data_IF_790115592631
#
_entry.id   IF_790115592631
#
_cell.length_a   1.000
_cell.length_b   1.000
_cell.length_c   1.000
_cell.angle_alpha   90.00
_cell.angle_beta   90.00
_cell.angle_gamma   90.00
#
_symmetry.space_group_name_H-M   'P 1'
#
loop_
_entity.id
_entity.type
_entity.pdbx_description
1 polymer ?
#
# COMPACT_ATOMS: atom_id res chain seq x y z
N UNK A 1 -10.58 -9.18 31.87
CA UNK A 1 -10.72 -9.52 30.94
C UNK A 1 -11.17 -8.62 29.58
N UNK A 2 -10.98 -9.00 28.97
CA UNK A 2 -11.49 -7.83 27.50
C UNK A 2 -13.08 -8.23 27.50
N UNK A 3 -14.21 -7.43 27.12
CA UNK A 3 -15.59 -7.67 27.09
C UNK A 3 -15.81 -7.72 25.31
N UNK A 4 -16.83 -8.87 24.57
CA UNK A 4 -17.04 -9.09 23.43
C UNK A 4 -18.13 -8.87 23.64
N UNK A 5 -18.80 -7.80 22.65
CA UNK A 5 -19.87 -7.79 21.63
C UNK A 5 -20.37 -8.18 20.74
N UNK A 6 -21.49 -9.48 20.36
CA UNK A 6 -21.57 -9.63 19.16
C UNK A 6 -22.81 -9.12 18.96
N UNK A 7 -23.05 -9.37 17.42
CA UNK A 7 -24.54 -9.06 16.95
C UNK A 7 -24.61 -6.96 17.47
N UNK A 8 -23.72 -6.65 17.52
CA UNK A 8 -23.38 -5.23 17.55
C UNK A 8 -22.41 -4.22 16.49
N UNK A 9 -23.16 -3.71 15.66
CA UNK A 9 -22.46 -3.33 14.50
C UNK A 9 -22.40 -1.51 14.89
N UNK A 10 -21.20 -1.40 14.18
CA UNK A 10 -20.21 -0.59 14.55
C UNK A 10 -21.23 0.55 12.89
N UNK A 11 -21.89 1.42 13.36
CA UNK A 11 -22.46 2.11 12.01
C UNK A 11 -21.67 3.53 11.97
N UNK A 12 -20.49 4.11 12.70
CA UNK A 12 -19.40 5.32 12.28
C UNK A 12 -18.65 5.06 13.45
N UNK A 13 -17.38 5.39 13.24
CA UNK A 13 -16.57 5.80 13.90
C UNK A 13 -16.58 7.34 14.41
N UNK A 14 -16.34 7.63 15.78
CA UNK A 14 -17.00 8.87 16.45
C UNK A 14 -15.42 9.94 16.03
N UNK A 15 -15.10 10.60 15.60
CA UNK A 15 -14.04 11.65 15.96
C UNK A 15 -14.39 13.03 16.08
N UNK A 16 -13.81 13.57 17.13
CA UNK A 16 -13.31 14.96 17.59
C UNK A 16 -12.15 15.25 17.62
N UNK A 17 -11.97 16.62 17.46
CA UNK A 17 -11.08 17.71 17.45
C UNK A 17 -9.96 17.19 16.31
N UNK A 18 -10.00 15.75 15.43
CA UNK A 18 -9.26 15.21 14.40
C UNK A 18 -8.93 14.22 15.27
N UNK A 19 -9.16 13.57 16.47
CA UNK A 19 -9.09 12.29 16.70
C UNK A 19 -10.38 10.85 17.46
N UNK A 20 -10.03 10.08 17.08
CA UNK A 20 -10.57 8.88 17.31
C UNK A 20 -11.43 9.21 18.64
N UNK A 21 -12.76 9.30 19.21
CA UNK A 21 -13.76 9.30 20.10
C UNK A 21 -14.37 8.44 20.68
N UNK A 22 -14.62 7.22 19.68
CA UNK A 22 -15.27 6.02 19.92
C UNK A 22 -16.25 5.56 18.69
N UNK A 23 -17.15 4.60 18.88
CA UNK A 23 -18.04 4.29 18.05
C UNK A 23 -19.59 4.21 17.96
N UNK A 24 -19.98 4.85 16.99
CA UNK A 24 -21.72 4.28 17.62
C UNK A 24 -21.80 2.98 16.98
N UNK A 25 -22.80 2.81 17.73
CA UNK A 25 -23.56 0.99 17.45
C UNK A 25 -24.87 1.27 17.51
N UNK A 26 -25.61 -0.07 16.97
CA UNK A 26 -26.69 -0.39 16.76
C UNK A 26 -27.88 -0.58 18.24
N UNK A 27 -26.41 -0.49 19.65
CA UNK A 27 -27.12 -0.63 20.71
C UNK A 27 -26.63 1.13 21.52
N UNK A 28 -26.11 1.79 20.59
CA UNK A 28 -25.77 3.00 21.13
C UNK A 28 -24.56 3.65 21.28
N UNK A 29 -23.58 4.56 22.00
CA UNK A 29 -22.43 5.38 21.97
C UNK A 29 -21.44 4.30 22.52
N UNK A 30 -20.30 4.38 22.03
CA UNK A 30 -19.38 3.53 22.75
C UNK A 30 -18.02 4.28 23.18
N UNK A 31 -17.81 5.58 23.87
CA UNK A 31 -16.46 6.09 24.26
C UNK A 31 -15.66 5.09 24.43
N UNK A 32 -14.25 5.56 23.36
CA UNK A 32 -12.82 4.93 23.70
C UNK A 32 -11.77 5.82 23.35
N UNK A 33 -10.58 6.10 24.08
CA UNK A 33 -9.41 6.51 23.85
C UNK A 33 -8.51 6.09 22.50
N UNK A 34 -8.85 4.91 22.03
CA UNK A 34 -8.47 4.14 20.74
C UNK A 34 -9.68 3.71 20.11
N UNK A 35 -9.57 3.22 18.69
CA UNK A 35 -10.08 2.43 18.07
C UNK A 35 -9.53 2.11 16.75
N UNK A 36 -9.71 0.44 16.76
CA UNK A 36 -9.52 0.23 15.86
C UNK A 36 -9.97 -0.86 14.65
N UNK A 37 -9.75 0.02 13.17
CA UNK A 37 -10.45 -0.41 12.65
C UNK A 37 -10.02 -1.88 11.80
N UNK A 38 -10.64 -2.96 12.14
CA UNK A 38 -10.67 -4.20 11.88
C UNK A 38 -11.24 -5.25 11.88
N UNK A 39 -12.14 -4.50 10.62
CA UNK A 39 -13.89 -5.06 10.14
C UNK A 39 -13.84 -5.29 8.45
N UNK A 40 -12.67 -6.41 8.45
CA UNK A 40 -12.73 -7.10 7.36
C UNK A 40 -12.49 -6.40 5.63
N UNK A 41 -13.18 -6.49 4.68
CA UNK A 41 -13.96 -6.08 3.75
C UNK A 41 -14.57 -4.60 3.70
N UNK A 42 -15.28 -4.63 4.99
CA UNK A 42 -15.93 -3.07 5.33
C UNK A 42 -15.02 -1.73 5.78
N UNK A 43 -13.99 -2.68 6.07
CA UNK A 43 -13.02 -1.59 6.54
C UNK A 43 -12.59 -0.13 5.66
N UNK A 44 -12.69 -0.58 4.14
CA UNK A 44 -12.62 0.60 3.76
C UNK A 44 -13.59 1.65 3.93
N UNK A 45 -15.27 1.09 3.57
CA UNK A 45 -16.28 2.07 4.14
C UNK A 45 -16.22 2.92 5.35
N UNK A 46 -16.25 2.16 6.21
CA UNK A 46 -16.23 2.33 7.82
C UNK A 46 -15.04 3.59 7.63
N UNK A 47 -13.76 3.25 7.59
CA UNK A 47 -12.56 4.29 7.27
C UNK A 47 -13.36 5.51 6.41
N UNK A 48 -13.84 5.19 5.28
CA UNK A 48 -14.17 6.53 4.47
C UNK A 48 -14.86 7.14 5.18
N UNK A 49 -15.63 6.66 5.86
CA UNK A 49 -16.85 7.55 6.42
C UNK A 49 -16.25 8.25 8.07
N UNK A 50 -15.49 7.96 8.36
CA UNK A 50 -14.13 8.36 9.08
C UNK A 50 -13.44 9.84 8.59
N UNK A 51 -13.54 9.53 7.47
CA UNK A 51 -12.06 10.52 6.70
C UNK A 51 -11.15 10.36 6.71
N UNK A 52 -10.70 9.09 6.49
CA UNK A 52 -9.18 7.84 6.65
C UNK A 52 -9.36 7.20 5.11
N UNK A 53 -8.20 7.26 5.02
CA UNK A 53 -7.73 6.24 3.59
C UNK A 53 -7.41 4.91 3.73
N UNK A 54 -8.50 4.27 3.90
CA UNK A 54 -7.88 2.51 3.95
C UNK A 54 -7.69 1.64 2.21
N UNK A 55 -7.21 1.64 1.71
CA UNK A 55 -7.45 1.31 0.67
C UNK A 55 -7.37 -0.42 0.33
N UNK A 56 -8.77 -0.92 0.29
CA UNK A 56 -9.05 -2.38 0.14
C UNK A 56 -10.17 -2.58 -1.00
N UNK A 57 -10.40 -3.82 -1.17
CA UNK A 57 -11.51 -4.51 -2.27
C UNK A 57 -11.75 -5.77 -2.16
N UNK A 58 -12.91 -6.11 -2.08
CA UNK A 58 -13.28 -7.60 -2.11
C UNK A 58 -13.03 -7.87 -3.59
N UNK A 59 -12.21 -9.15 -3.49
CA UNK A 59 -12.27 -10.12 -4.88
C UNK A 59 -12.99 -11.51 -4.06
N UNK A 60 -13.43 -12.05 -5.11
CA UNK A 60 -13.75 -13.47 -4.88
C UNK A 60 -12.64 -14.59 -5.25
N UNK A 61 -13.15 -15.86 -4.14
CA UNK A 61 -11.73 -16.50 -4.05
C UNK A 61 -12.69 -17.74 -3.92
N UNK A 62 -11.39 -18.88 -4.41
CA UNK A 62 -12.52 -20.15 -4.76
C UNK A 62 -11.75 -21.25 -3.81
N UNK A 63 -12.43 -22.00 -3.79
CA UNK A 63 -11.58 -23.04 -3.04
C UNK A 63 -12.60 -24.32 -3.26
N UNK A 64 -12.14 -25.63 -3.16
CA UNK A 64 -13.35 -26.60 -3.48
C UNK A 64 -12.65 -27.69 -2.08
N UNK A 65 -14.09 -28.64 -1.75
CA UNK A 65 -13.45 -29.32 -0.46
C UNK A 65 -14.08 -30.79 -0.82
N UNK A 66 -12.92 -31.87 -1.54
CA UNK A 66 -13.29 -33.25 -1.78
C UNK A 66 -14.42 -33.56 -1.10
N UNK A 67 -15.17 -35.19 -0.60
CA UNK A 67 -14.95 -35.98 -0.59
C UNK A 67 -14.12 -36.95 0.11
N UNK A 68 -14.18 -37.70 1.31
CA UNK A 68 -13.28 -38.50 1.88
C UNK A 68 -12.37 -39.31 0.75
N UNK A 69 -10.93 -39.29 0.68
CA UNK A 69 -10.52 -40.02 -0.33
C UNK A 69 -9.80 -40.87 0.90
N UNK A 70 -10.37 -42.63 0.42
CA UNK A 70 -9.71 -43.93 0.91
C UNK A 70 -7.97 -44.04 0.97
N UNK A 71 -7.28 -43.91 1.95
CA UNK A 71 -5.78 -44.14 2.36
C UNK A 71 -4.81 -42.56 2.06
N UNK A 72 -5.98 -41.45 2.13
CA UNK A 72 -4.86 -39.88 2.48
C UNK A 72 -4.33 -40.18 3.58
N UNK A 73 -3.13 -39.76 3.51
CA UNK A 73 -2.27 -40.04 4.64
C UNK A 73 -2.59 -38.37 5.63
N UNK A 74 -2.78 -38.48 6.34
CA UNK A 74 -3.38 -37.14 7.55
C UNK A 74 -2.11 -36.59 8.08
N UNK A 75 -1.05 -36.63 7.56
CA UNK A 75 0.14 -35.63 7.50
C UNK A 75 0.47 -35.11 6.44
N UNK A 76 -0.05 -35.11 5.26
CA UNK A 76 0.90 -34.54 4.44
C UNK A 76 0.95 -32.96 4.48
N UNK A 77 2.14 -32.40 4.14
CA UNK A 77 2.49 -31.17 4.14
C UNK A 77 1.37 -30.22 3.24
N UNK A 78 1.06 -29.17 3.79
CA UNK A 78 0.46 -28.03 2.12
C UNK A 78 1.31 -28.42 1.01
N UNK A 79 0.76 -28.35 -0.05
CA UNK A 79 1.36 -28.28 -1.25
C UNK A 79 0.68 -26.87 -1.96
N UNK A 80 2.04 -26.06 -2.56
CA UNK A 80 1.88 -25.02 -3.49
C UNK A 80 2.33 -25.15 -4.55
N UNK A 81 1.50 -24.94 -5.87
CA UNK A 81 2.09 -25.13 -7.18
C UNK A 81 1.81 -23.86 -7.48
N UNK A 82 2.47 -22.84 -7.73
CA UNK A 82 2.65 -21.67 -8.51
C UNK A 82 2.62 -21.23 -9.96
N UNK A 83 2.68 -22.22 -10.70
CA UNK A 83 2.65 -22.65 -12.22
C UNK A 83 1.50 -22.63 -11.85
N UNK A 84 0.75 -23.77 -11.64
CA UNK A 84 -1.00 -23.97 -11.38
C UNK A 84 -1.94 -23.11 -10.96
N UNK A 85 -1.07 -21.99 -9.85
CA UNK A 85 -1.77 -21.09 -9.19
C UNK A 85 -2.46 -21.36 -8.46
N UNK A 86 -1.99 -22.95 -7.41
CA UNK A 86 -3.29 -23.57 -6.99
C UNK A 86 -2.42 -24.39 -5.64
N UNK A 87 -3.33 -23.71 -4.36
CA UNK A 87 -2.57 -25.18 -3.19
C UNK A 87 -3.50 -25.63 -2.70
N UNK A 88 -2.64 -26.79 -1.44
CA UNK A 88 -3.68 -27.93 -1.71
C UNK A 88 -3.33 -28.13 0.09
N UNK A 89 -4.25 -28.63 0.91
CA UNK A 89 -3.98 -28.95 2.48
C UNK A 89 -4.74 -30.08 2.78
N UNK A 90 -4.27 -31.11 3.19
CA UNK A 90 -5.21 -32.25 4.33
C UNK A 90 -6.15 -31.56 4.76
N UNK A 91 -7.72 -32.12 4.80
CA UNK A 91 -8.26 -31.60 5.33
C UNK A 91 -9.72 -33.01 6.04
N UNK A 92 -9.32 -33.72 7.24
CA UNK A 92 -9.47 -34.32 7.64
C UNK A 92 -9.85 -35.55 7.07
N UNK A 93 -8.97 -36.11 6.16
CA UNK A 93 -9.27 -36.97 5.15
C UNK A 93 -9.66 -36.60 3.90
N UNK A 94 -9.91 -35.50 3.62
CA UNK A 94 -10.42 -34.71 2.23
C UNK A 94 -9.10 -34.01 1.86
N UNK A 95 -8.85 -33.58 0.67
CA UNK A 95 -8.25 -32.57 0.04
C UNK A 95 -9.09 -31.31 0.18
N UNK A 96 -8.60 -29.84 0.72
CA UNK A 96 -9.12 -28.74 0.27
C UNK A 96 -7.63 -28.30 -1.11
N UNK A 97 -8.84 -27.25 -2.01
CA UNK A 97 -7.63 -27.51 -3.09
C UNK A 97 -8.42 -25.84 -3.44
N UNK A 98 -7.04 -24.43 -3.30
CA UNK A 98 -7.99 -23.49 -3.61
C UNK A 98 -6.62 -22.48 -4.58
N UNK A 99 -7.31 -21.40 -4.87
CA UNK A 99 -6.55 -21.26 -6.24
C UNK A 99 -6.48 -19.66 -6.14
N UNK A 100 -5.23 -18.55 -6.57
CA UNK A 100 -5.23 -17.51 -6.49
C UNK A 100 -5.37 -16.84 -7.88
N UNK A 101 -5.82 -16.73 -8.90
CA UNK A 101 -6.29 -16.95 -9.97
C UNK A 101 -5.08 -15.70 -10.57
N UNK A 102 -4.53 -15.48 -12.05
CA UNK A 102 -3.80 -14.57 -12.24
C UNK A 102 -4.84 -13.30 -12.73
N UNK A 103 -6.06 -13.50 -12.95
CA UNK A 103 -7.32 -12.90 -13.01
C UNK A 103 -8.18 -12.48 -12.00
N UNK A 104 -8.10 -12.07 -11.12
CA UNK A 104 -9.11 -11.81 -9.84
C UNK A 104 -10.38 -11.56 -10.50
N UNK A 105 -11.58 -11.51 -9.49
CA UNK A 105 -12.90 -10.90 -9.69
C UNK A 105 -12.82 -10.09 -8.31
N UNK A 106 -12.94 -9.07 -8.76
CA UNK A 106 -13.18 -7.88 -7.96
C UNK A 106 -14.90 -8.22 -7.59
N UNK A 107 -15.39 -7.98 -6.77
CA UNK A 107 -16.71 -7.30 -5.85
C UNK A 107 -16.53 -6.89 -5.19
N UNK A 108 -18.16 -6.39 -4.88
CA UNK A 108 -18.85 -5.56 -4.00
C UNK A 108 -18.39 -3.97 -4.25
N UNK A 109 -18.91 -3.43 -5.71
CA UNK A 109 -18.82 -2.66 -6.47
C UNK A 109 -19.81 -1.58 -5.85
N UNK A 110 -20.84 -2.16 -5.62
CA UNK A 110 -21.69 -1.34 -4.72
C UNK A 110 -22.29 -1.08 -3.19
N UNK A 111 -20.95 -1.33 -2.52
CA UNK A 111 -20.85 -1.72 -1.17
C UNK A 111 -20.91 -3.58 -0.98
N UNK A 112 -20.36 -3.57 0.02
CA UNK A 112 -20.58 -5.18 0.76
C UNK A 112 -21.82 -5.35 1.70
N UNK A 113 -23.43 -6.15 1.32
CA UNK A 113 -24.00 -5.97 1.90
C UNK A 113 -23.98 -5.90 3.81
N UNK A 114 -24.55 -5.47 4.80
CA UNK A 114 -24.64 -5.71 5.98
C UNK A 114 -24.78 -6.69 6.64
N UNK A 115 -25.49 -8.13 5.93
CA UNK A 115 -25.99 -9.22 6.46
C UNK A 115 -25.34 -10.30 5.52
N UNK A 116 -24.02 -10.04 5.02
CA UNK A 116 -23.46 -10.66 4.25
C UNK A 116 -22.52 -11.78 5.93
N UNK A 117 -23.05 -12.71 6.02
CA UNK A 117 -21.95 -13.38 7.17
C UNK A 117 -22.23 -15.15 7.04
N UNK A 118 -21.19 -15.75 7.20
CA UNK A 118 -21.14 -17.19 6.99
C UNK A 118 -22.24 -17.29 5.69
N UNK A 119 -21.69 -16.66 4.89
CA UNK A 119 -22.33 -16.54 3.61
C UNK A 119 -21.16 -17.05 2.19
N UNK A 120 -21.55 -17.64 1.25
CA UNK A 120 -20.79 -17.41 0.02
C UNK A 120 -21.46 -17.00 -1.17
N UNK A 121 -20.69 -16.61 -2.51
CA UNK A 121 -21.33 -16.31 -3.63
C UNK A 121 -21.38 -17.10 -4.32
N UNK A 122 -22.41 -17.18 -5.60
CA UNK A 122 -22.95 -18.06 -6.35
C UNK A 122 -21.10 -18.51 -6.78
N UNK A 123 -21.31 -20.35 -7.04
CA UNK A 123 -20.54 -20.54 -8.02
C UNK A 123 -20.08 -20.32 -9.46
N UNK A 124 -18.97 -20.84 -9.60
CA UNK A 124 -18.66 -20.59 -10.88
C UNK A 124 -17.96 -21.06 -11.68
N UNK A 125 -18.34 -22.67 -11.63
CA UNK A 125 -17.85 -23.63 -12.31
C UNK A 125 -16.92 -23.57 -13.49
N UNK A 126 -17.39 -22.06 -14.14
CA UNK A 126 -16.58 -21.83 -16.39
C UNK A 126 -15.23 -21.77 -15.75
N UNK A 127 -15.50 -20.63 -14.67
CA UNK A 127 -14.25 -19.99 -14.18
C UNK A 127 -13.58 -21.22 -13.31
N UNK A 128 -13.70 -21.91 -12.52
CA UNK A 128 -13.25 -22.88 -11.55
C UNK A 128 -12.50 -24.22 -12.58
N UNK A 129 -13.66 -24.71 -13.55
CA UNK A 129 -12.75 -25.83 -14.53
C UNK A 129 -11.44 -26.26 -15.07
N UNK A 130 -11.14 -24.94 -15.67
CA UNK A 130 -9.89 -24.93 -16.20
C UNK A 130 -8.59 -25.17 -14.82
N UNK A 131 -8.47 -24.64 -13.68
CA UNK A 131 -7.86 -24.53 -12.84
C UNK A 131 -8.40 -25.90 -11.76
N UNK A 132 -9.10 -26.42 -11.81
CA UNK A 132 -9.29 -27.75 -11.50
C UNK A 132 -8.46 -28.78 -12.13
N UNK A 133 -8.63 -28.48 -14.23
CA UNK A 133 -7.78 -29.30 -14.63
C UNK A 133 -6.52 -29.57 -14.19
N UNK A 134 -5.64 -28.04 -14.55
CA UNK A 134 -4.56 -28.37 -13.82
C UNK A 134 -4.25 -28.56 -12.30
N UNK A 135 -4.57 -28.54 -11.35
CA UNK A 135 -4.72 -29.13 -10.06
C UNK A 135 -5.15 -30.73 -10.47
N UNK A 136 -5.62 -31.33 -11.13
CA UNK A 136 -5.99 -32.67 -11.48
C UNK A 136 -4.63 -33.27 -11.89
N UNK A 137 -4.00 -32.50 -13.41
CA UNK A 137 -2.59 -33.02 -13.35
C UNK A 137 -1.23 -32.51 -12.70
N UNK A 138 -1.41 -32.01 -11.65
CA UNK A 138 -0.56 -32.10 -10.43
C UNK A 138 -0.77 -33.40 -9.21
N UNK A 139 -1.73 -33.22 -9.12
CA UNK A 139 -2.54 -34.33 -8.39
C UNK A 139 -3.66 -35.08 -8.80
N UNK A 140 -3.47 -36.31 -9.57
CA UNK A 140 -3.86 -37.39 -10.09
C UNK A 140 -5.30 -37.78 -9.54
N UNK A 141 -5.23 -37.69 -7.84
CA UNK A 141 -6.45 -38.64 -6.82
C UNK A 141 -7.36 -37.34 -7.11
N UNK A 142 -7.03 -36.54 -7.45
CA UNK A 142 -8.52 -35.50 -7.69
C UNK A 142 -9.21 -35.72 -8.51
N UNK A 143 -9.12 -36.60 -9.60
CA UNK A 143 -9.74 -36.54 -11.06
C UNK A 143 -10.32 -38.02 -10.72
N UNK A 144 -10.43 -38.76 -9.56
CA UNK A 144 -11.17 -39.46 -8.61
C UNK A 144 -11.79 -39.78 -7.87
N UNK A 145 -11.65 -38.63 -7.07
CA UNK A 145 -12.80 -38.16 -6.15
C UNK A 145 -13.57 -36.90 -6.18
N UNK A 146 -14.73 -37.62 -5.38
CA UNK A 146 -16.24 -36.81 -5.37
C UNK A 146 -15.66 -35.26 -4.77
N UNK A 147 -16.77 -33.89 -5.51
CA UNK A 147 -16.56 -32.64 -5.05
C UNK A 147 -17.55 -32.95 -3.50
N UNK A 148 -17.42 -32.34 -2.46
CA UNK A 148 -17.90 -31.84 -1.25
C UNK A 148 -18.59 -30.79 -1.47
N UNK A 149 -17.88 -30.04 -1.59
CA UNK A 149 -17.98 -28.31 -1.42
C UNK A 149 -16.72 -27.36 -2.68
N UNK A 150 -18.11 -26.82 -3.34
CA UNK A 150 -17.44 -25.43 -3.96
C UNK A 150 -17.79 -24.45 -3.44
N UNK A 151 -16.86 -23.83 -2.85
CA UNK A 151 -16.33 -22.17 -2.40
C UNK A 151 -16.20 -21.42 -3.00
N UNK A 152 -17.27 -19.93 -2.84
CA UNK A 152 -16.37 -18.87 -3.72
C UNK A 152 -16.92 -17.87 -2.37
N UNK A 153 -15.48 -17.37 -1.79
CA UNK A 153 -15.70 -16.45 -1.08
C UNK A 153 -15.12 -15.30 -1.14
N UNK A 154 -15.59 -13.88 -0.85
CA UNK A 154 -15.12 -12.55 -0.95
C UNK A 154 -13.99 -12.37 0.12
N UNK A 155 -12.94 -12.42 -0.46
CA UNK A 155 -11.98 -11.78 0.46
C UNK A 155 -11.33 -10.14 0.35
N UNK A 156 -10.75 -9.83 1.42
CA UNK A 156 -10.31 -7.79 1.07
C UNK A 156 -8.74 -8.07 0.65
N UNK A 157 -8.66 -7.66 -0.70
CA UNK A 157 -7.27 -7.34 -1.31
C UNK A 157 -6.85 -5.91 -1.19
N UNK A 158 -5.57 -5.63 -0.99
CA UNK A 158 -5.02 -3.94 -0.73
C UNK A 158 -4.56 -4.11 -2.09
N UNK A 159 -4.27 -2.48 -2.44
CA UNK A 159 -3.48 -2.73 -4.33
C UNK A 159 -1.77 -3.13 -4.48
N UNK A 160 -1.42 -3.40 -3.20
CA UNK A 160 0.58 -3.52 -3.29
C UNK A 160 0.45 -5.10 -2.22
N UNK A 161 -0.92 -6.07 -2.15
CA UNK A 161 -0.69 -7.32 -1.39
C UNK A 161 -0.01 -7.09 -0.20
N UNK A 162 0.02 -5.91 0.38
CA UNK A 162 0.52 -5.78 1.83
C UNK A 162 -0.89 -5.25 2.72
N UNK A 163 -0.63 -6.34 4.06
CA UNK A 163 -2.09 -5.66 5.28
C UNK A 163 -1.64 -4.25 5.61
N UNK A 164 -2.79 -3.87 5.86
CA UNK A 164 -2.45 -2.48 6.63
C UNK A 164 -2.66 -2.51 8.52
N UNK A 165 -1.87 -2.10 8.25
CA UNK A 165 -1.89 -1.97 10.00
C UNK A 165 -0.79 -0.53 10.46
N UNK A 166 -1.74 0.32 11.33
CA UNK A 166 -0.75 1.27 12.22
C UNK A 166 -2.15 2.53 12.27
N UNK A 167 -1.56 3.67 13.00
CA UNK A 167 -2.41 4.72 13.23
C UNK A 167 -2.61 5.39 11.77
N UNK A 168 -3.86 5.81 11.39
CA UNK A 168 -3.85 6.82 10.07
C UNK A 168 -3.24 7.84 10.32
N UNK A 169 -2.91 8.52 9.03
CA UNK A 169 -2.32 9.84 8.70
C UNK A 169 -3.43 10.99 9.11
N UNK A 170 -4.51 10.30 9.02
CA UNK A 170 -6.25 11.97 9.00
C UNK A 170 -6.48 11.84 10.01
N UNK A 171 -6.80 10.81 10.87
CA UNK A 171 -7.36 11.04 12.58
C UNK A 171 -6.68 10.30 13.55
N UNK A 172 -6.41 10.76 14.42
CA UNK A 172 -5.63 10.50 15.90
C UNK A 172 -6.20 9.67 16.46
N UNK A 173 -5.38 8.32 17.44
CA UNK A 173 -5.90 7.04 17.57
C UNK A 173 -7.32 6.54 17.22
N UNK A 174 -6.96 6.67 15.79
CA UNK A 174 -7.41 5.72 14.45
C UNK A 174 -6.89 4.85 14.03
N UNK A 175 -6.75 3.22 14.63
CA UNK A 175 -5.72 2.39 13.86
C UNK A 175 -6.02 1.60 12.70
N UNK A 176 -5.77 0.98 11.99
CA UNK A 176 -6.58 -0.43 10.86
C UNK A 176 -5.54 -1.70 11.36
N UNK A 177 -5.95 -2.34 10.93
CA UNK A 177 -5.97 -3.95 10.99
C UNK A 177 -6.59 -4.74 10.33
N UNK A 178 -6.49 -4.78 8.60
CA UNK A 178 -7.40 -4.78 7.38
C UNK A 178 -6.54 -5.69 6.53
N UNK A 179 -7.33 -5.79 5.67
CA UNK A 179 -6.49 -6.20 4.20
C UNK A 179 -5.96 -7.06 4.13
N UNK A 180 -5.65 -8.30 4.41
CA UNK A 180 -5.33 -9.32 4.87
C UNK A 180 -4.59 -10.49 3.45
N UNK A 181 -5.11 -10.20 2.65
CA UNK A 181 -4.88 -11.03 1.25
C UNK A 181 -4.74 -11.63 1.38
N UNK A 182 -5.70 -12.63 1.69
CA UNK A 182 -5.99 -14.24 2.39
C UNK A 182 -5.15 -14.82 2.82
N UNK A 183 -4.16 -13.84 3.80
CA UNK A 183 -2.96 -14.75 4.79
C UNK A 183 -3.12 -14.28 6.21
N UNK A 184 -4.43 -13.79 6.57
CA UNK A 184 -4.82 -13.02 7.80
C UNK A 184 -4.67 -14.26 9.01
N UNK A 185 -5.14 -15.51 8.46
CA UNK A 185 -5.42 -16.75 9.92
C UNK A 185 -3.82 -16.64 10.29
N UNK A 186 -2.98 -17.04 9.56
CA UNK A 186 -1.63 -16.93 9.46
C UNK A 186 -0.68 -15.71 10.17
N UNK A 187 -1.44 -14.61 9.65
CA UNK A 187 -0.65 -13.26 10.07
C UNK A 187 -1.26 -12.17 11.50
N UNK A 188 -2.28 -13.01 11.77
CA UNK A 188 -2.95 -12.22 12.98
C UNK A 188 -2.38 -12.04 13.92
N UNK A 189 -1.72 -13.86 14.72
CA UNK A 189 -0.94 -13.63 15.87
C UNK A 189 0.12 -11.96 15.93
N UNK A 190 1.18 -12.35 15.34
CA UNK A 190 1.92 -11.07 14.93
C UNK A 190 1.31 -10.35 14.85
N UNK A 191 0.47 -9.72 14.37
CA UNK A 191 0.01 -8.79 13.32
C UNK A 191 -1.03 -7.88 15.05
N UNK A 192 -1.64 -8.59 15.47
CA UNK A 192 -2.38 -7.94 17.03
C UNK A 192 -1.49 -7.98 17.61
N UNK A 193 -0.16 -8.23 18.36
CA UNK A 193 0.82 -8.41 19.27
C UNK A 193 1.72 -7.20 18.63
N UNK A 194 2.01 -6.69 17.72
CA UNK A 194 2.82 -5.41 17.16
C UNK A 194 1.78 -4.71 16.91
N UNK A 195 0.84 -4.35 16.13
CA UNK A 195 -0.58 -3.63 16.59
C UNK A 195 -0.75 -2.90 18.38
N UNK A 196 -0.71 -4.07 18.97
CA UNK A 196 -0.97 -3.64 20.97
C UNK A 196 0.29 -3.10 21.16
N UNK A 197 1.12 -3.82 20.66
CA UNK A 197 3.22 -2.98 21.36
C UNK A 197 2.51 -1.23 20.64
N UNK A 198 2.76 -1.23 19.30
CA UNK A 198 2.30 0.36 18.91
C UNK A 198 0.88 0.99 19.47
N UNK A 199 0.04 0.27 19.98
CA UNK A 199 -0.96 1.19 20.76
C UNK A 199 -0.55 1.98 21.85
N UNK A 200 0.21 0.79 22.92
CA UNK A 200 0.65 0.66 24.42
C UNK A 200 2.00 2.28 24.24
N UNK A 201 2.95 1.68 23.25
CA UNK A 201 3.95 2.69 23.78
C UNK A 201 4.21 3.64 22.93
N UNK A 202 3.03 3.99 22.37
CA UNK A 202 2.79 5.25 21.08
C UNK A 202 3.99 5.16 19.92
N UNK A 203 4.35 4.00 19.57
CA UNK A 203 5.65 3.52 18.48
C UNK A 203 5.83 2.20 17.90
N UNK A 204 5.80 1.92 16.58
CA UNK A 204 5.78 0.63 16.17
C UNK A 204 6.93 -0.18 17.03
N UNK A 205 7.09 -1.38 17.46
CA UNK A 205 8.59 -1.90 18.06
C UNK A 205 9.32 -2.87 17.18
N UNK A 206 9.08 -2.73 15.86
CA UNK A 206 10.49 -2.85 14.71
C UNK A 206 9.79 -1.86 13.46
N UNK A 207 10.70 -1.95 12.48
CA UNK A 207 10.34 -1.23 11.22
C UNK A 207 9.32 -2.12 10.75
N UNK A 208 7.89 -1.33 10.68
CA UNK A 208 6.66 -2.20 10.10
C UNK A 208 6.43 -1.03 8.29
N UNK A 209 7.39 -0.89 8.05
CA UNK A 209 7.10 0.76 6.83
C UNK A 209 6.22 -0.13 5.83
N UNK A 210 6.37 -1.68 5.27
CA UNK A 210 5.97 -2.48 4.10
C UNK A 210 4.74 -2.68 4.62
N UNK A 211 4.00 -2.93 5.76
CA UNK A 211 2.47 -2.97 6.25
C UNK A 211 1.78 -1.64 6.59
N UNK A 212 3.04 -0.64 7.35
CA UNK A 212 2.08 0.80 7.69
C UNK A 212 1.08 1.56 6.96
N UNK A 213 -0.05 1.82 7.50
CA UNK A 213 -1.51 2.55 6.69
C UNK A 213 -0.68 3.74 6.01
N UNK A 214 0.68 4.58 6.71
CA UNK A 214 0.90 5.77 5.93
C UNK A 214 1.62 5.78 4.97
N UNK A 215 1.39 4.44 4.59
CA UNK A 215 1.91 4.15 3.15
C UNK A 215 1.25 4.39 1.40
N UNK A 216 -0.13 4.55 2.29
CA UNK A 216 -1.19 4.89 1.83
C UNK A 216 -1.07 6.17 1.18
N UNK A 217 -1.58 6.32 0.01
CA UNK A 217 -1.81 7.59 -1.13
C UNK A 217 -3.57 8.08 -1.07
N UNK A 218 -3.93 9.33 -1.05
CA UNK A 218 -4.85 9.51 -0.89
C UNK A 218 -5.90 9.44 -1.73
N UNK A 219 -5.38 9.32 -3.14
CA UNK A 219 -6.01 8.64 -4.28
C UNK A 219 -6.60 7.15 -4.36
N UNK A 220 -5.93 6.48 -3.34
CA UNK A 220 -6.11 4.96 -3.39
C UNK A 220 -7.23 4.42 -2.81
N UNK A 221 -8.25 5.56 -2.38
CA UNK A 221 -9.70 5.03 -1.74
C UNK A 221 -10.36 5.22 -2.90
N UNK A 222 -10.25 5.67 -3.96
CA UNK A 222 -11.08 5.56 -5.20
C UNK A 222 -11.74 3.82 -5.36
N UNK A 223 -12.37 3.76 -5.82
CA UNK A 223 -13.26 2.68 -5.77
C UNK A 223 -12.79 2.08 -7.34
N UNK A 224 -13.14 3.00 -8.32
CA UNK A 224 -11.97 2.25 -9.52
C UNK A 224 -10.90 2.22 -9.31
N UNK A 225 -9.87 2.48 -8.92
CA UNK A 225 -8.47 2.27 -8.89
C UNK A 225 -8.50 1.05 -8.13
N UNK A 226 -9.08 0.86 -6.97
CA UNK A 226 -9.33 -0.59 -6.34
C UNK A 226 -9.52 -1.61 -6.83
N UNK A 227 -10.76 -1.29 -7.79
CA UNK A 227 -11.56 -2.38 -8.47
C UNK A 227 -9.97 -2.76 -9.51
N UNK A 228 -9.78 -1.82 -10.15
CA UNK A 228 -8.69 -2.23 -11.08
C UNK A 228 -7.40 -2.83 -10.94
N UNK A 229 -6.89 -2.38 -9.42
CA UNK A 229 -5.65 -3.12 -9.43
C UNK A 229 -5.51 -4.34 -8.39
N UNK A 230 -7.07 -4.58 -7.90
CA UNK A 230 -7.29 -6.08 -7.26
C UNK A 230 -7.36 -6.98 -8.59
N UNK A 231 -7.82 -6.64 -9.58
CA UNK A 231 -7.52 -7.66 -10.74
C UNK A 231 -6.44 -7.99 -10.74
N UNK A 232 -5.46 -7.65 -10.66
CA UNK A 232 -4.17 -7.73 -10.69
C UNK A 232 -3.06 -8.54 -9.67
N UNK A 233 -3.50 -7.74 -8.25
CA UNK A 233 -3.30 -7.90 -7.22
C UNK A 233 -3.22 -9.22 -6.60
N UNK A 234 -4.07 -9.88 -6.84
CA UNK A 234 -5.06 -11.43 -5.87
C UNK A 234 -3.51 -12.42 -6.70
N UNK A 235 -3.83 -11.66 -7.74
CA UNK A 235 -2.89 -13.09 -9.57
C UNK A 235 -1.13 -12.89 -9.08
N UNK A 236 -0.63 -11.92 -7.82
CA UNK A 236 0.67 -11.40 -8.02
C UNK A 236 1.28 -12.63 -6.81
N UNK A 237 0.06 -13.22 -6.20
CA UNK A 237 0.43 -14.27 -4.82
C UNK A 237 1.11 -15.18 -5.08
N UNK A 238 1.09 -15.89 -6.35
CA UNK A 238 1.35 -16.80 -7.02
C UNK A 238 2.78 -16.58 -8.20
N UNK A 239 2.53 -15.33 -8.50
CA UNK A 239 3.31 -15.02 -9.63
C UNK A 239 4.62 -14.69 -9.10
N UNK A 240 6.17 -14.92 -10.04
CA UNK A 240 7.13 -14.82 -9.68
C UNK A 240 7.56 -13.55 -9.60
N UNK A 241 8.01 -12.98 -8.12
CA UNK A 241 8.68 -11.48 -7.93
C UNK A 241 9.49 -11.48 -8.38
N UNK A 242 9.45 -10.86 -9.36
CA UNK A 242 10.40 -10.28 -10.24
C UNK A 242 11.36 -9.03 -9.58
N UNK A 243 12.23 -8.88 -9.55
CA UNK A 243 12.99 -7.31 -8.91
C UNK A 243 12.54 -6.32 -9.65
N UNK A 244 12.30 -5.42 -9.28
CA UNK A 244 11.57 -4.09 -10.30
C UNK A 244 10.75 -4.36 -10.75
N UNK A 245 9.67 -5.00 -10.72
CA UNK A 245 8.31 -5.35 -10.78
C UNK A 245 7.40 -4.04 -10.81
N UNK A 246 6.68 -3.58 -12.03
CA UNK A 246 6.03 -2.49 -12.65
C UNK A 246 4.50 -3.40 -12.13
N UNK A 247 3.79 -2.42 -11.41
CA UNK A 247 1.80 -2.38 -11.82
C UNK A 247 1.66 -2.73 -13.06
N UNK A 248 0.85 -2.97 -13.30
CA UNK A 248 0.32 -3.06 -14.91
C UNK A 248 -1.12 -2.19 -15.17
N UNK A 249 -1.64 -2.49 -13.99
CA UNK A 249 -3.15 -1.71 -13.71
C UNK A 249 -2.99 -0.93 -12.73
N UNK A 250 -4.32 -0.02 -13.36
CA UNK A 250 -4.60 1.41 -12.53
C UNK A 250 -3.16 1.95 -12.75
N UNK A 251 -2.89 2.76 -13.58
CA UNK A 251 -1.72 3.30 -13.77
C UNK A 251 -2.32 4.89 -14.44
N UNK A 252 -1.14 5.56 -14.27
CA UNK A 252 -1.17 7.33 -15.29
C UNK A 252 -2.15 8.22 -14.05
N UNK A 253 -2.25 7.63 -12.62
CA UNK A 253 -2.74 8.01 -11.68
C UNK A 253 -2.32 9.87 -11.62
N UNK A 254 -1.28 10.33 -11.60
CA UNK A 254 -0.37 11.06 -11.08
C UNK A 254 0.86 11.00 -12.37
N UNK A 255 0.95 12.38 -13.72
CA UNK A 255 1.91 12.67 -14.67
C UNK A 255 2.40 13.68 -14.10
N UNK A 256 3.76 14.07 -14.36
CA UNK A 256 4.59 15.54 -14.36
C UNK A 256 4.04 15.82 -15.92
N UNK A 257 3.89 17.35 -15.71
CA UNK A 257 3.76 18.07 -17.04
C UNK A 257 4.87 17.95 -18.28
N UNK A 258 5.57 17.00 -18.01
CA UNK A 258 6.75 16.78 -19.13
C UNK A 258 6.52 15.30 -19.18
N UNK A 259 5.31 14.58 -19.07
CA UNK A 259 5.13 13.17 -19.34
C UNK A 259 5.12 12.77 -20.57
N UNK A 260 4.67 13.52 -21.44
CA UNK A 260 3.94 13.76 -23.03
C UNK A 260 5.55 13.31 -23.89
N UNK A 261 6.63 14.57 -23.49
CA UNK A 261 7.78 14.89 -23.78
C UNK A 261 8.93 13.54 -23.33
N UNK A 262 8.61 13.11 -22.09
CA UNK A 262 9.55 12.31 -21.65
C UNK A 262 8.97 10.69 -22.33
N UNK A 263 7.91 10.81 -22.86
CA UNK A 263 7.41 9.12 -23.42
C UNK A 263 7.91 9.58 -24.66
N UNK A 264 7.75 10.82 -25.16
CA UNK A 264 8.15 10.79 -26.73
C UNK A 264 9.90 10.34 -27.22
N UNK A 265 10.61 10.56 -26.01
CA UNK A 265 12.20 10.46 -25.78
C UNK A 265 12.47 9.14 -25.60
N UNK A 266 11.64 8.05 -25.38
CA UNK A 266 11.31 6.56 -24.98
C UNK A 266 11.45 6.53 -23.50
N UNK A 267 10.70 7.24 -23.04
CA UNK A 267 11.11 6.85 -21.04
C UNK A 267 9.77 5.29 -21.08
N UNK A 268 10.85 4.51 -20.52
CA UNK A 268 10.14 3.31 -19.81
C UNK A 268 9.66 3.87 -18.51
N UNK A 269 8.27 3.95 -18.17
CA UNK A 269 7.78 4.50 -16.85
C UNK A 269 7.80 2.77 -15.31
N UNK A 270 7.67 3.51 -14.38
CA UNK A 270 7.42 2.69 -13.52
C UNK A 270 6.55 3.82 -12.71
N UNK A 271 6.19 3.05 -11.71
CA UNK A 271 4.70 3.58 -10.67
C UNK A 271 5.46 3.94 -9.35
N UNK A 272 5.79 4.79 -8.96
CA UNK A 272 5.55 4.67 -6.92
C UNK A 272 4.61 5.91 -6.64
N UNK A 273 3.69 5.87 -5.98
CA UNK A 273 2.71 6.75 -5.21
C UNK A 273 1.82 6.99 -6.39
N UNK A 274 1.43 6.84 -7.08
CA UNK A 274 0.56 7.07 -8.22
C UNK A 274 1.45 7.61 -9.48
N UNK A 275 2.48 8.02 -9.36
CA UNK A 275 3.26 8.66 -10.28
C UNK A 275 3.82 7.80 -10.90
N UNK A 276 3.50 8.37 -12.65
CA UNK A 276 4.69 7.55 -13.59
C UNK A 276 5.84 8.72 -13.90
N UNK A 277 7.21 7.39 -13.41
CA UNK A 277 8.48 8.10 -13.37
C UNK A 277 9.30 7.55 -14.58
N UNK A 278 9.92 8.51 -15.06
CA UNK A 278 10.96 7.52 -16.03
C UNK A 278 11.82 6.90 -15.09
N UNK A 279 12.12 5.69 -15.69
CA UNK A 279 12.92 4.86 -15.04
C UNK A 279 14.33 4.41 -15.83
N UNK A 280 13.85 4.17 -16.73
CA UNK A 280 15.18 4.27 -18.19
C UNK A 280 14.70 4.48 -19.50
N UNK A 281 15.77 5.26 -20.62
CA UNK A 281 14.80 5.87 -21.80
C UNK A 281 15.90 4.53 -22.76
N UNK A 282 14.54 4.11 -23.72
CA UNK A 282 14.75 3.29 -24.67
C UNK A 282 15.45 3.74 -26.03
N UNK A 283 16.55 3.74 -26.63
CA UNK A 283 17.14 4.44 -27.51
C UNK A 283 16.18 4.06 -28.76
N UNK A 284 16.14 4.73 -29.87
CA UNK A 284 15.59 4.48 -31.20
C UNK A 284 15.77 3.06 -31.71
N UNK A 285 14.21 2.41 -31.96
CA UNK A 285 14.08 1.08 -32.24
C UNK A 285 14.24 0.03 -31.06
N UNK A 286 14.29 0.42 -30.39
CA UNK A 286 14.36 -0.77 -28.76
C UNK A 286 13.01 -0.06 -27.96
N UNK A 287 12.12 -1.20 -28.10
CA UNK A 287 11.00 -1.00 -26.96
C UNK A 287 10.65 -0.54 -25.66
N UNK A 288 10.42 0.40 -25.32
CA UNK A 288 10.18 0.88 -23.68
C UNK A 288 9.73 -0.18 -22.78
N UNK A 289 10.16 -1.28 -22.85
CA UNK A 289 9.45 -1.99 -22.03
C UNK A 289 10.26 -2.73 -20.74
N UNK A 290 9.86 -3.27 -19.36
CA UNK A 290 10.72 -4.08 -18.94
C UNK A 290 10.83 -5.79 -19.51
N UNK A 291 11.92 -6.29 -19.56
CA UNK A 291 12.22 -7.73 -19.55
C UNK A 291 13.09 -8.19 -18.08
N UNK A 292 12.00 -8.83 -17.31
CA UNK A 292 12.40 -8.94 -15.81
C UNK A 292 13.71 -10.27 -15.62
N UNK A 293 14.38 -10.18 -14.63
CA UNK A 293 15.11 -10.87 -14.63
C UNK A 293 15.66 -10.82 -13.03
N UNK A 294 16.41 -11.80 -12.39
CA UNK A 294 16.95 -11.53 -11.25
C UNK A 294 18.43 -11.45 -11.17
N UNK A 295 18.92 -11.41 -12.59
CA UNK A 295 20.09 -10.74 -12.89
C UNK A 295 20.21 -9.23 -13.69
N UNK A 296 20.71 -8.99 -14.54
CA UNK A 296 21.11 -7.69 -14.93
C UNK A 296 19.60 -7.98 -15.98
N UNK A 297 19.14 -6.84 -15.63
CA UNK A 297 17.99 -6.08 -16.37
C UNK A 297 18.09 -6.02 -17.98
N UNK A 298 17.39 -5.55 -18.78
CA UNK A 298 17.65 -5.61 -19.92
C UNK A 298 17.86 -4.47 -20.51
N UNK A 299 17.54 -3.58 -19.10
CA UNK A 299 17.65 -1.48 -19.72
C UNK A 299 19.26 -1.14 -18.51
N UNK A 300 20.24 -2.26 -18.32
CA UNK A 300 21.42 -2.54 -17.35
C UNK A 300 22.58 -1.26 -18.64
N UNK A 301 22.51 -1.71 -19.78
CA UNK A 301 23.61 -0.92 -20.42
C UNK A 301 22.75 0.58 -20.59
N UNK A 302 21.75 0.75 -20.98
CA UNK A 302 20.90 2.09 -21.11
C UNK A 302 20.79 2.80 -20.14
N UNK A 303 20.76 2.21 -18.75
CA UNK A 303 21.14 3.05 -17.72
C UNK A 303 22.71 3.73 -17.50
N UNK A 304 23.33 2.31 -17.87
CA UNK A 304 24.57 3.02 -17.86
C UNK A 304 25.03 3.91 -18.71
N UNK A 305 24.42 3.95 -20.07
CA UNK A 305 24.78 5.03 -21.25
C UNK A 305 24.02 6.51 -20.12
N UNK A 306 23.06 6.65 -19.62
CA UNK A 306 22.57 7.53 -19.07
C UNK A 306 23.22 7.70 -18.01
N UNK A 307 24.12 7.19 -17.40
CA UNK A 307 24.78 7.41 -16.15
C UNK A 307 26.13 8.28 -16.91
N UNK A 308 26.85 7.76 -17.83
CA UNK A 308 28.00 8.20 -18.36
C UNK A 308 27.90 9.85 -19.10
N UNK A 309 26.08 10.11 -19.53
CA UNK A 309 25.97 11.31 -20.23
C UNK A 309 25.45 12.47 -19.00
N UNK A 310 25.19 11.96 -17.93
CA UNK A 310 25.26 13.10 -16.59
C UNK A 310 26.62 12.98 -16.39
N UNK A 311 27.46 11.92 -16.13
CA UNK A 311 29.18 11.91 -15.52
C UNK A 311 29.83 12.96 -16.06
N UNK A 312 29.73 13.20 -17.73
CA UNK A 312 30.74 13.16 -18.62
C UNK A 312 29.98 14.59 -19.52
N UNK A 313 28.67 15.21 -19.48
CA UNK A 313 27.98 16.33 -19.61
C UNK A 313 26.79 16.97 -18.98
N UNK A 314 25.41 16.77 -19.35
CA UNK A 314 24.29 17.07 -18.51
C UNK A 314 23.29 16.06 -18.73
N UNK A 315 22.21 15.88 -17.69
CA UNK A 315 21.25 15.25 -17.70
C UNK A 315 19.97 16.07 -17.20
N UNK A 316 18.99 15.91 -17.37
CA UNK A 316 17.60 16.63 -17.24
C UNK A 316 17.19 14.89 -16.28
N UNK A 317 16.76 15.15 -15.01
CA UNK A 317 16.24 14.10 -14.56
C UNK A 317 14.88 15.39 -13.53
N UNK A 318 13.66 14.46 -14.88
CA UNK A 318 11.91 15.11 -13.91
C UNK A 318 11.86 14.40 -11.80
N UNK A 319 12.25 15.34 -11.30
CA UNK A 319 12.06 14.80 -9.67
C UNK A 319 11.02 15.24 -9.03
N UNK A 320 9.86 15.78 -10.37
CA UNK A 320 8.45 16.26 -9.75
C UNK A 320 7.48 15.55 -8.94
N UNK A 321 7.98 14.14 -8.38
CA UNK A 321 7.08 13.51 -7.87
C UNK A 321 7.37 13.35 -6.39
N UNK A 322 8.47 14.16 -6.34
CA UNK A 322 8.93 14.02 -4.89
C UNK A 322 7.59 14.61 -4.39
N UNK A 323 7.62 14.30 -2.47
CA UNK A 323 6.92 15.21 -2.06
C UNK A 323 7.48 16.44 -1.30
N UNK A 324 6.18 17.39 -1.15
CA UNK A 324 6.80 19.03 -1.08
C UNK A 324 5.64 19.49 0.03
N UNK A 325 6.23 19.89 1.12
CA UNK A 325 5.07 21.03 1.59
C UNK A 325 5.38 22.07 1.72
N UNK A 326 4.86 22.93 1.90
CA UNK A 326 5.17 24.40 2.41
C UNK A 326 4.91 24.35 3.88
N UNK A 327 5.39 24.71 4.47
CA UNK A 327 5.09 25.33 6.15
C UNK A 327 5.81 26.92 6.52
N UNK A 328 4.70 27.46 6.87
CA UNK A 328 4.17 28.72 6.65
C UNK A 328 3.92 29.40 8.18
N UNK A 329 3.99 30.42 8.31
CA UNK A 329 3.32 31.65 9.99
C UNK A 329 4.87 31.47 11.06
N UNK A 330 4.71 32.32 11.46
CA UNK A 330 5.67 33.04 12.40
C UNK A 330 6.38 31.79 13.87
N UNK A 331 5.58 30.67 13.56
CA UNK A 331 6.69 29.91 14.59
C UNK A 331 6.97 28.59 13.69
N UNK A 332 6.77 28.94 12.48
CA UNK A 332 7.46 27.95 11.58
C UNK A 332 8.80 27.23 11.50
N UNK A 333 10.00 28.58 11.70
CA UNK A 333 11.40 28.22 11.89
C UNK A 333 11.43 27.34 13.47
N UNK A 334 10.72 27.95 14.47
CA UNK A 334 10.72 26.58 15.67
C UNK A 334 10.42 25.34 15.71
N UNK A 335 8.98 25.50 14.96
CA UNK A 335 8.82 24.03 14.51
C UNK A 335 9.53 23.22 13.94
N UNK A 336 10.30 23.95 12.53
CA UNK A 336 10.93 22.92 11.90
C UNK A 336 12.01 22.39 12.32
N UNK A 337 13.15 23.39 13.21
CA UNK A 337 13.85 23.30 14.36
C UNK A 337 13.94 22.21 15.25
N UNK A 338 12.78 22.28 15.80
CA UNK A 338 12.02 20.83 16.47
C UNK A 338 12.25 19.47 16.16
N UNK A 339 12.10 19.32 15.23
CA UNK A 339 12.07 18.20 14.41
C UNK A 339 13.10 17.75 13.11
N UNK A 340 13.83 18.88 12.62
CA UNK A 340 14.95 18.34 12.04
C UNK A 340 15.82 18.49 13.22
N UNK A 341 17.06 17.76 12.55
CA UNK A 341 18.22 17.19 13.83
C UNK A 341 19.11 18.39 13.53
N UNK A 342 19.44 19.07 11.47
CA UNK A 342 20.13 19.92 12.09
C UNK A 342 19.23 21.52 11.84
N UNK A 343 20.29 22.59 11.97
CA UNK A 343 19.85 24.15 12.06
C UNK A 343 19.40 24.25 10.58
N UNK A 344 17.88 24.69 11.09
CA UNK A 344 16.82 25.42 9.60
C UNK A 344 17.11 26.85 9.89
N UNK A 345 17.74 27.40 10.71
CA UNK A 345 17.64 28.62 11.00
C UNK A 345 18.66 29.75 10.13
N UNK A 346 18.72 29.16 8.49
CA UNK A 346 19.42 29.75 8.05
C UNK A 346 19.43 30.88 7.43
N UNK A 347 19.69 31.95 6.39
CA UNK A 347 19.30 32.94 5.42
C UNK A 347 18.58 32.57 4.95
N UNK A 348 17.32 33.47 4.57
CA UNK A 348 16.64 33.26 3.33
C UNK A 348 17.42 33.07 2.05
N UNK A 349 16.96 31.58 1.11
CA UNK A 349 17.43 31.01 0.01
C UNK A 349 18.48 30.11 -0.15
N UNK A 350 18.50 29.66 1.12
CA UNK A 350 19.44 28.39 1.71
C UNK A 350 18.78 27.03 1.63
N UNK A 351 19.34 26.14 1.48
CA UNK A 351 18.77 24.52 1.88
C UNK A 351 19.70 23.98 2.64
N UNK A 352 19.08 23.51 3.36
CA UNK A 352 19.37 22.47 4.27
C UNK A 352 19.18 20.85 4.15
N UNK A 353 20.24 19.96 4.39
CA UNK A 353 19.85 18.16 3.99
C UNK A 353 19.60 18.09 5.70
N UNK A 354 18.75 17.28 6.08
CA UNK A 354 18.79 17.00 7.45
C UNK A 354 17.61 15.73 7.70
N UNK A 355 17.68 14.93 8.66
CA UNK A 355 16.93 13.87 9.04
C UNK A 355 15.77 14.70 9.88
N UNK A 356 14.58 13.91 10.03
CA UNK A 356 13.78 14.11 11.08
C UNK A 356 13.93 12.80 12.16
N UNK A 357 13.97 12.63 13.34
CA UNK A 357 14.30 11.87 14.05
C UNK A 357 13.25 11.18 15.01
N UNK A 358 12.83 10.33 16.01
CA UNK A 358 11.92 9.98 16.80
C UNK A 358 12.84 10.47 17.97
N UNK A 359 11.86 10.09 19.40
CA UNK A 359 12.48 10.34 20.53
C UNK A 359 13.59 9.56 20.96
N UNK A 360 13.60 8.39 20.22
CA UNK A 360 14.82 7.27 20.31
C UNK A 360 15.93 7.36 19.67
N UNK A 361 15.78 8.36 18.74
CA UNK A 361 16.99 9.20 18.10
C UNK A 361 16.86 8.17 16.50
N UNK A 362 16.34 7.38 16.10
CA UNK A 362 15.79 6.82 15.36
C UNK A 362 15.39 7.63 14.20
N UNK A 363 15.96 7.29 12.70
CA UNK A 363 15.29 8.25 11.15
C UNK A 363 14.08 8.03 10.88
N UNK A 364 12.95 8.68 10.99
CA UNK A 364 11.88 8.79 10.70
C UNK A 364 11.67 9.21 9.16
N UNK A 365 12.49 10.04 8.75
CA UNK A 365 12.60 11.17 7.60
C UNK A 365 13.84 11.48 7.03
N UNK A 366 14.20 11.37 5.81
CA UNK A 366 15.81 12.09 4.91
C UNK A 366 15.07 12.96 4.21
N UNK A 367 15.35 14.14 4.12
CA UNK A 367 14.81 15.20 3.30
C UNK A 367 15.73 16.50 3.08
N UNK A 368 15.07 17.71 2.85
CA UNK A 368 15.78 19.37 2.78
C UNK A 368 14.50 19.60 3.07
N UNK A 369 14.99 20.84 3.72
CA UNK A 369 14.34 22.28 3.86
C UNK A 369 14.75 23.54 3.48
N UNK A 370 14.34 24.20 2.68
CA UNK A 370 14.81 25.55 2.10
C UNK A 370 14.00 26.38 2.59
N UNK A 371 14.84 27.53 3.05
CA UNK A 371 13.71 28.82 3.68
C UNK A 371 14.04 29.73 2.45
N UNK A 372 12.41 29.77 2.42
CA UNK A 372 12.12 30.62 0.77
C UNK A 372 11.89 31.92 1.20
N UNK A 373 11.24 32.45 2.29
CA UNK A 373 11.15 33.51 3.23
C UNK A 373 11.61 33.26 4.50
N UNK A 374 11.10 34.47 5.52
CA UNK A 374 11.27 34.80 6.72
C UNK A 374 10.30 33.72 7.73
N UNK A 375 9.02 33.67 7.15
CA UNK A 375 8.47 32.85 7.85
C UNK A 375 7.58 31.62 6.35
N UNK A 376 8.67 31.65 6.06
CA UNK A 376 8.50 30.24 4.86
C UNK A 376 9.46 29.04 4.75
N UNK A 377 8.91 28.06 4.55
CA UNK A 377 9.80 26.82 4.00
C UNK A 377 9.56 25.77 3.56
N UNK A 378 9.98 25.60 1.98
CA UNK A 378 9.60 24.46 1.48
C UNK A 378 10.82 23.07 1.77
N UNK A 379 9.84 22.03 2.07
CA UNK A 379 10.43 20.86 2.74
C UNK A 379 10.09 19.80 1.66
N UNK A 380 11.18 19.05 1.21
CA UNK A 380 11.25 18.16 0.12
C UNK A 380 12.00 16.67 0.38
N UNK A 381 10.82 16.07 0.32
CA UNK A 381 10.82 14.50 0.95
C UNK A 381 10.36 13.45 -0.36
N UNK A 382 10.84 11.54 -0.16
CA UNK A 382 10.14 11.21 -1.18
C UNK A 382 9.04 11.16 -1.69
N UNK A 383 9.05 10.37 -2.71
CA UNK A 383 7.71 10.18 -3.61
C UNK A 383 6.69 9.31 -2.63
N UNK A 384 7.20 8.05 -1.54
CA UNK A 384 6.53 7.08 -1.49
C UNK A 384 6.02 7.34 -0.09
N UNK A 385 6.79 8.21 0.84
CA UNK A 385 6.74 9.10 2.30
C UNK A 385 5.64 10.10 2.17
N UNK A 386 5.55 10.47 1.20
CA UNK A 386 4.39 11.79 1.30
C UNK A 386 3.79 11.83 2.09
N UNK A 387 3.03 10.57 2.56
CA UNK A 387 1.98 11.01 3.65
C UNK A 387 2.16 10.96 4.82
N UNK A 388 3.18 9.66 5.21
CA UNK A 388 3.76 9.47 6.23
C UNK A 388 4.59 10.82 7.41
N UNK A 389 5.47 11.57 5.78
CA UNK A 389 6.31 12.75 6.51
C UNK A 389 5.28 13.67 6.65
N UNK A 390 4.11 13.97 5.83
CA UNK A 390 3.42 15.37 6.36
C UNK A 390 2.73 14.87 7.74
N UNK A 391 2.08 13.43 7.69
CA UNK A 391 1.54 12.99 9.23
C UNK A 391 2.54 13.34 10.23
N UNK A 392 3.78 12.96 10.38
CA UNK A 392 4.99 13.49 11.03
C UNK A 392 4.98 14.87 11.32
N UNK A 393 5.11 15.77 10.81
CA UNK A 393 5.22 16.97 10.33
C UNK A 393 4.04 17.61 11.40
N UNK A 394 3.18 16.81 11.13
CA UNK A 394 1.78 18.05 11.88
C UNK A 394 1.49 17.08 13.05
N UNK A 395 2.00 16.07 13.32
CA UNK A 395 1.69 15.39 14.85
C UNK A 395 3.03 16.00 15.78
N UNK A 396 3.73 16.46 15.39
CA UNK A 396 5.06 17.16 16.07
C UNK A 396 5.00 18.99 15.80
N UNK A 397 3.87 19.43 15.16
CA UNK A 397 3.43 20.77 15.39
C UNK A 397 2.31 20.77 16.86
N UNK A 398 2.78 21.85 17.39
CA UNK A 398 2.14 22.38 18.50
C UNK A 398 0.67 22.82 18.49
N UNK A 399 -0.19 22.20 18.90
CA UNK A 399 -1.48 22.91 18.68
C UNK A 399 -1.63 24.43 18.45
N UNK A 400 -1.18 24.84 19.69
CA UNK A 400 -1.13 26.72 19.41
C UNK A 400 0.20 27.44 19.18
N UNK A 401 0.50 26.44 18.03
CA UNK A 401 1.94 27.25 17.09
C UNK A 401 1.20 27.82 16.14
N UNK A 402 1.88 29.00 15.43
CA UNK A 402 1.18 29.84 14.30
C UNK A 402 2.06 29.11 13.11
N UNK A 403 1.67 27.97 12.59
CA UNK A 403 2.08 27.87 11.77
C UNK A 403 1.62 26.74 10.98
N UNK A 404 1.45 26.46 9.97
CA UNK A 404 1.07 25.74 8.96
C UNK A 404 1.81 24.79 8.08
N UNK A 405 1.37 23.57 8.14
CA UNK A 405 2.06 22.46 6.64
C UNK A 405 0.85 21.94 5.87
N UNK A 406 1.53 22.55 4.44
CA UNK A 406 0.53 22.43 3.47
C UNK A 406 1.30 21.59 2.76
N UNK A 407 0.58 20.38 2.06
CA UNK A 407 0.86 19.63 0.75
C UNK A 407 0.24 20.00 -0.04
N UNK A 408 1.56 20.73 -1.27
CA UNK A 408 1.94 21.51 -2.39
C UNK A 408 2.66 20.36 -3.36
N UNK A 409 2.53 19.18 -3.25
CA UNK A 409 3.79 18.35 -4.51
C UNK A 409 3.24 18.28 -5.40
N UNK A 410 1.55 18.34 -5.57
CA UNK A 410 0.89 18.78 -7.24
C UNK A 410 1.33 20.17 -7.76
N UNK A 411 1.69 20.78 -6.34
CA UNK A 411 1.94 22.37 -7.35
C UNK A 411 3.19 22.89 -7.99
N UNK A 412 4.15 22.06 -7.94
CA UNK A 412 5.02 22.10 -8.30
C UNK A 412 6.22 20.92 -9.47
N UNK A 413 6.58 21.63 -10.32
CA UNK A 413 7.40 20.49 -11.03
C UNK A 413 8.65 20.71 -10.56
N UNK A 414 9.37 19.63 -10.37
CA UNK A 414 11.02 19.54 -10.11
C UNK A 414 11.94 19.05 -11.26
N UNK A 415 12.81 19.88 -11.92
CA UNK A 415 13.71 19.56 -13.11
C UNK A 415 15.12 19.69 -12.35
N UNK A 416 16.15 18.58 -12.39
CA UNK A 416 17.23 18.50 -11.85
C UNK A 416 18.12 18.50 -13.32
N UNK A 417 19.46 19.70 -13.08
CA UNK A 417 19.35 19.70 -14.79
C UNK A 417 20.85 19.18 -14.19
N UNK A 418 21.50 18.25 -13.86
CA UNK A 418 22.95 17.72 -13.66
C UNK A 418 23.95 17.42 -14.77
N UNK A 419 25.37 17.56 -14.05
CA UNK A 419 26.63 17.57 -14.92
C UNK A 419 27.31 18.17 -14.96
N UNK A 420 28.47 18.30 -15.12
CA UNK A 420 29.54 19.52 -15.62
C UNK A 420 29.43 20.49 -16.40
N UNK A 421 28.44 20.27 -17.22
CA UNK A 421 27.83 21.09 -17.87
C UNK A 421 26.70 21.79 -17.50
N UNK A 422 26.09 21.55 -16.49
CA UNK A 422 24.99 22.20 -16.30
C UNK A 422 24.74 23.65 -16.52
N UNK A 423 25.83 24.58 -16.12
CA UNK A 423 25.83 25.85 -15.97
C UNK A 423 25.91 26.81 -17.06
N UNK A 424 26.59 26.06 -18.58
CA UNK A 424 26.85 26.44 -19.95
C UNK A 424 25.09 26.31 -20.32
#
# INVERSE_FOLDING_TARGET
GARIFENVAVTQILVEQGRASGVRTTHGDMRAEFVVNAAGMWAHGLGAAAGTTVPLHAAEHFYIVTEAIPGLPKHLPVLRDGDACSYFKEDAGKLLVGWFEPVAKPWGMMGIPESFSFDQLPDDLEHIEPLLEAAIHRVPALGQAGIQLFFNGPESFTPDDRYLLGETPEVRNLFVAAGFNSIGIQSAGGAGKVLADWIVDGHPPMDLWDVDIRRAMPFQRNRTYLKDRTVEALGLLYAMHWPFRQPETARGVRRSALHDRLKASGACFGEVAGWERPNWYAPKGVAAEYRYSFGRQNWFEHSAAEHRAVRNNVGLFDQSSFGKYTVEGGDAEIVLNRVCANDVSVPVGQIVYTQWLNARGCIEADLTVTREAEERFLVVTAAATQTRDLAWLRRHMPQDARAVAVDVTSAYAVLGIMGPKSRD
#
